data_IF_296515918641
#
_entry.id   IF_296515918641
#
_cell.length_a   1.000
_cell.length_b   1.000
_cell.length_c   1.000
_cell.angle_alpha   90.00
_cell.angle_beta   90.00
_cell.angle_gamma   90.00
#
_symmetry.space_group_name_H-M   'P 1'
#
loop_
_entity.id
_entity.type
_entity.pdbx_description
1 polymer ?
#
# COMPACT_ATOMS: atom_id res chain seq x y z
N UNK A 1 18.80 -11.91 -3.67
CA UNK A 1 18.59 -10.80 -3.36
C UNK A 1 16.97 -10.01 -3.80
N UNK A 2 16.19 -9.26 -2.83
CA UNK A 2 15.16 -8.95 -3.01
C UNK A 2 14.97 -7.74 -3.91
N UNK A 3 14.30 -7.34 -5.10
CA UNK A 3 14.64 -6.14 -5.97
C UNK A 3 13.18 -5.66 -5.94
N UNK A 4 12.38 -5.47 -7.13
CA UNK A 4 11.01 -4.82 -7.03
C UNK A 4 10.14 -5.84 -6.52
N UNK A 5 10.23 -6.67 -5.78
CA UNK A 5 9.36 -7.57 -5.45
C UNK A 5 9.01 -7.21 -3.98
N UNK A 6 10.19 -6.69 -3.05
CA UNK A 6 10.37 -6.07 -1.97
C UNK A 6 9.20 -4.40 -1.69
N UNK A 7 9.07 -3.58 -2.84
CA UNK A 7 8.44 -2.59 -3.34
C UNK A 7 7.18 -3.26 -3.51
N UNK A 8 6.74 -4.09 -3.98
CA UNK A 8 5.67 -4.47 -4.68
C UNK A 8 4.77 -5.46 -3.18
N UNK A 9 5.55 -5.68 -2.49
CA UNK A 9 4.71 -6.64 -1.13
C UNK A 9 6.11 -6.27 -0.16
N UNK A 10 6.36 -5.48 1.29
CA UNK A 10 6.78 -5.07 2.28
C UNK A 10 7.01 -6.08 2.94
N UNK A 11 6.47 -7.26 3.30
CA UNK A 11 6.16 -8.63 3.67
C UNK A 11 6.45 -9.40 3.44
N UNK A 12 6.49 -9.24 2.05
CA UNK A 12 7.38 -10.66 1.56
C UNK A 12 8.71 -11.46 1.94
N UNK A 13 9.77 -10.44 2.82
CA UNK A 13 10.71 -10.80 3.17
C UNK A 13 10.41 -11.73 4.41
N UNK A 14 9.78 -11.07 5.47
CA UNK A 14 9.16 -12.05 6.55
C UNK A 14 8.19 -13.12 6.27
N UNK A 15 7.70 -13.03 5.04
CA UNK A 15 7.06 -14.28 5.15
C UNK A 15 8.13 -15.59 4.23
N UNK A 16 8.72 -15.25 3.04
CA UNK A 16 10.04 -15.79 2.87
C UNK A 16 10.70 -16.73 3.76
N UNK A 17 10.95 -15.75 5.21
CA UNK A 17 11.62 -16.31 6.30
C UNK A 17 10.96 -16.98 7.15
N UNK A 18 9.66 -17.11 7.19
CA UNK A 18 8.61 -17.85 7.94
C UNK A 18 8.56 -18.95 7.38
N UNK A 19 8.66 -19.40 6.08
CA UNK A 19 8.09 -20.46 5.13
C UNK A 19 9.93 -21.14 5.27
N UNK A 20 10.85 -20.55 5.32
CA UNK A 20 12.08 -21.57 5.40
C UNK A 20 12.23 -21.88 6.59
N UNK A 21 11.43 -21.39 7.50
CA UNK A 21 11.98 -21.46 9.28
C UNK A 21 11.13 -23.14 9.32
N UNK A 22 9.64 -22.63 9.34
CA UNK A 22 8.45 -23.39 9.89
C UNK A 22 7.99 -24.49 8.41
N UNK A 23 8.13 -24.31 7.42
CA UNK A 23 7.45 -24.97 6.24
C UNK A 23 6.38 -24.71 6.22
N UNK A 24 5.65 -23.80 6.86
CA UNK A 24 4.41 -23.18 6.79
C UNK A 24 4.47 -21.91 5.94
N UNK A 25 2.87 -21.64 5.58
CA UNK A 25 2.61 -20.76 4.47
C UNK A 25 1.82 -19.12 5.11
N UNK A 26 2.18 -18.07 5.11
CA UNK A 26 1.86 -17.05 5.69
C UNK A 26 0.84 -16.42 4.68
N UNK A 27 -0.29 -16.00 4.83
CA UNK A 27 -1.25 -15.45 3.91
C UNK A 27 -0.79 -14.18 2.98
N UNK A 28 -1.36 -14.10 2.04
CA UNK A 28 -0.68 -12.06 1.15
C UNK A 28 -1.08 -11.57 2.08
N UNK A 29 -0.24 -10.33 2.02
CA UNK A 29 -0.35 -9.08 2.81
C UNK A 29 -1.61 -8.45 2.33
N UNK A 30 -2.70 -8.14 3.02
CA UNK A 30 -3.88 -7.66 2.87
C UNK A 30 -3.90 -6.29 2.38
N UNK A 31 -4.44 -5.19 1.40
CA UNK A 31 -4.68 -4.12 1.38
C UNK A 31 -4.60 -3.24 1.95
N UNK A 32 -5.28 -3.20 3.76
CA UNK A 32 -5.17 -2.95 4.36
C UNK A 32 -4.04 -2.29 5.30
N UNK A 33 -3.00 -3.63 5.11
CA UNK A 33 -1.21 -3.67 5.38
C UNK A 33 -0.72 -3.04 4.46
N UNK A 34 -0.27 -3.01 3.09
CA UNK A 34 0.00 -1.96 2.26
C UNK A 34 -0.63 -0.69 2.06
N UNK A 35 -1.45 -0.28 2.52
CA UNK A 35 -1.65 0.82 3.06
C UNK A 35 -1.19 1.89 4.24
N UNK A 36 -1.19 1.00 5.13
CA UNK A 36 -0.80 1.35 6.51
C UNK A 36 1.35 1.65 5.93
N UNK A 37 1.65 1.00 5.57
CA UNK A 37 3.20 1.67 5.11
C UNK A 37 3.41 3.06 4.26
N UNK A 38 2.25 3.20 3.04
CA UNK A 38 2.18 4.43 2.47
C UNK A 38 1.92 5.59 3.27
N UNK A 39 0.37 5.51 4.42
CA UNK A 39 0.55 6.24 5.31
C UNK A 39 1.21 6.39 5.65
N UNK A 40 2.35 6.03 6.65
CA UNK A 40 3.21 6.01 7.61
C UNK A 40 4.19 6.91 6.73
N UNK A 41 5.10 6.32 5.37
CA UNK A 41 5.96 6.70 4.42
C UNK A 41 5.65 8.31 4.03
N UNK A 42 4.18 8.84 3.75
CA UNK A 42 4.11 10.10 3.91
C UNK A 42 3.72 11.13 4.83
N UNK A 43 3.59 10.62 5.71
CA UNK A 43 3.43 11.48 7.51
C UNK A 43 4.92 11.67 7.40
N UNK A 44 5.87 10.37 6.96
CA UNK A 44 7.23 11.07 7.56
C UNK A 44 8.34 11.86 6.42
N UNK A 45 7.24 11.65 5.03
CA UNK A 45 7.70 12.19 3.55
C UNK A 45 7.88 13.88 3.99
N UNK A 46 6.42 14.20 4.22
CA UNK A 46 5.20 15.47 4.05
C UNK A 46 6.26 16.21 5.22
N UNK A 47 6.54 16.08 5.98
CA UNK A 47 8.04 16.99 7.01
C UNK A 47 9.14 17.67 6.12
N UNK A 48 9.21 17.07 5.26
CA UNK A 48 10.35 17.47 4.44
C UNK A 48 10.39 18.02 2.54
N UNK A 49 9.04 17.18 2.74
CA UNK A 49 8.68 17.09 1.17
C UNK A 49 7.37 17.87 0.72
N UNK A 50 7.18 18.98 -0.44
CA UNK A 50 5.55 19.60 -0.65
C UNK A 50 4.63 18.49 -0.70
N UNK A 51 3.72 18.68 -0.71
CA UNK A 51 2.65 17.36 -0.85
C UNK A 51 2.49 16.89 -2.12
N UNK A 52 2.51 17.62 -3.22
CA UNK A 52 2.55 16.99 -4.46
C UNK A 52 3.54 16.09 -4.90
N UNK A 53 5.01 16.42 -4.28
CA UNK A 53 6.19 15.61 -4.25
C UNK A 53 5.58 14.12 -3.74
N UNK A 54 5.22 14.09 -2.24
CA UNK A 54 4.95 12.71 -1.72
C UNK A 54 3.56 12.42 -2.41
N UNK A 55 2.83 12.90 -3.27
CA UNK A 55 1.26 12.31 -3.89
C UNK A 55 2.05 11.54 -5.12
N UNK A 56 3.49 11.66 -5.84
CA UNK A 56 3.76 11.27 -7.22
C UNK A 56 4.51 9.88 -6.35
N UNK A 57 5.61 10.07 -5.23
CA UNK A 57 6.22 9.39 -5.04
C UNK A 57 5.20 7.98 -4.46
N UNK A 58 4.05 8.27 -3.52
CA UNK A 58 3.14 7.31 -3.16
C UNK A 58 2.66 6.59 -4.31
N UNK A 59 2.31 7.42 -5.30
CA UNK A 59 1.65 6.99 -6.47
C UNK A 59 2.36 5.37 -7.51
N UNK A 60 4.05 6.20 -7.33
CA UNK A 60 4.88 5.30 -8.07
C UNK A 60 4.90 4.02 -7.19
N UNK A 61 5.17 4.34 -5.70
CA UNK A 61 4.98 2.97 -4.84
C UNK A 61 3.89 1.90 -5.09
N UNK A 62 2.62 2.48 -5.19
CA UNK A 62 1.35 2.05 -5.04
C UNK A 62 0.82 1.56 -6.48
N UNK A 63 1.52 2.16 -7.57
CA UNK A 63 1.34 1.27 -8.73
C UNK A 63 2.18 -0.03 -8.74
N UNK A 64 3.18 0.00 -8.01
CA UNK A 64 4.01 -1.27 -7.61
C UNK A 64 3.36 -1.95 -7.32
N UNK A 65 2.84 -1.90 -5.91
CA UNK A 65 1.93 -2.50 -5.03
C UNK A 65 0.64 -3.17 -5.62
N UNK A 66 0.12 -2.91 -6.68
CA UNK A 66 -1.11 -3.39 -7.46
C UNK A 66 -0.95 -4.72 -7.88
N UNK A 67 -0.01 -5.15 -8.01
CA UNK A 67 0.30 -6.68 -8.54
C UNK A 67 0.23 -7.73 -7.72
N UNK A 68 0.02 -9.20 -8.58
CA UNK A 68 -0.81 -10.09 -7.79
C UNK A 68 -1.93 -10.13 -7.00
N UNK A 69 -2.62 -8.75 -7.28
CA UNK A 69 -3.53 -9.40 -5.94
C UNK A 69 -4.96 -8.58 -6.74
N UNK A 70 -5.73 -9.10 -6.83
CA UNK A 70 -7.23 -8.25 -6.99
C UNK A 70 -7.60 -7.20 -6.60
N UNK A 71 -7.64 -7.76 -4.89
CA UNK A 71 -8.25 -6.45 -4.30
C UNK A 71 -7.36 -5.00 -4.43
N UNK A 72 -5.33 -5.04 -4.51
CA UNK A 72 -4.82 -4.64 -4.55
C UNK A 72 -5.13 -3.38 -5.85
N UNK A 73 -5.51 -4.53 -6.96
CA UNK A 73 -5.72 -3.64 -7.98
C UNK A 73 -7.22 -2.86 -8.16
N UNK A 74 -8.02 -3.44 -7.47
CA UNK A 74 -9.17 -2.70 -7.32
C UNK A 74 -9.71 -1.47 -6.91
N UNK A 75 -8.50 -1.12 -5.72
CA UNK A 75 -8.18 -0.47 -4.57
C UNK A 75 -7.44 0.96 -5.25
N UNK A 76 -6.24 0.79 -6.07
CA UNK A 76 -5.18 1.06 -6.86
C UNK A 76 -6.41 2.08 -7.95
N UNK A 77 -6.79 1.58 -8.61
CA UNK A 77 -8.01 2.04 -10.07
C UNK A 77 -8.84 3.44 -8.94
N UNK A 78 -9.45 2.99 -7.79
CA UNK A 78 -10.24 3.98 -7.10
C UNK A 78 -9.64 5.06 -7.09
N UNK A 79 -7.95 5.06 -6.64
CA UNK A 79 -7.25 6.27 -6.17
C UNK A 79 -6.53 6.79 -7.00
N UNK A 80 -6.04 6.21 -8.28
CA UNK A 80 -5.10 6.41 -9.14
C UNK A 80 -5.17 8.15 -9.44
N UNK A 81 -6.38 8.54 -10.10
CA UNK A 81 -6.63 9.95 -9.89
C UNK A 81 -6.80 11.10 -9.20
N UNK A 82 -6.47 10.83 -7.88
CA UNK A 82 -6.51 11.72 -6.76
C UNK A 82 -5.56 12.45 -6.80
N UNK A 83 -5.46 13.94 -6.57
CA UNK A 83 -4.21 14.26 -6.52
C UNK A 83 -4.01 15.21 -5.49
N UNK A 84 -4.90 15.37 -4.34
CA UNK A 84 -4.44 15.85 -3.50
C UNK A 84 -4.19 14.54 -2.05
N UNK A 85 -3.27 15.55 -1.84
CA UNK A 85 -2.27 14.35 -0.26
C UNK A 85 -3.32 13.74 0.43
N UNK A 86 -4.22 14.75 1.40
CA UNK A 86 -5.09 13.93 2.47
C UNK A 86 -6.11 13.10 1.75
N UNK A 87 -6.46 13.60 0.58
CA UNK A 87 -7.73 12.98 -0.19
C UNK A 87 -7.57 11.30 -0.20
N UNK A 88 -6.08 11.40 -0.72
CA UNK A 88 -5.44 10.00 -1.21
C UNK A 88 -5.18 9.60 -0.38
N UNK A 89 -4.75 9.74 0.90
CA UNK A 89 -4.42 9.24 1.83
C UNK A 89 -5.28 8.25 2.59
N UNK A 90 -6.58 9.28 2.90
CA UNK A 90 -8.15 9.61 3.40
C UNK A 90 -8.86 8.00 2.55
N UNK A 91 -8.74 8.47 1.41
CA UNK A 91 -9.05 7.24 0.40
C UNK A 91 -8.27 5.48 -0.14
N UNK A 92 -6.83 5.55 0.95
CA UNK A 92 -6.45 4.11 0.85
C UNK A 92 -6.95 3.08 1.44
N UNK A 93 -7.84 3.40 2.58
CA UNK A 93 -8.84 2.26 2.95
C UNK A 93 -10.19 2.40 2.96
N UNK A 94 -10.98 1.78 2.86
CA UNK A 94 -12.75 2.51 2.86
C UNK A 94 -13.05 1.85 4.22
N UNK A 95 -13.09 3.00 5.37
CA UNK A 95 -14.09 2.43 6.36
C UNK A 95 -15.60 1.71 6.18
N UNK A 96 -15.85 0.55 6.38
CA UNK A 96 -17.08 -0.25 6.34
C UNK A 96 -18.11 0.93 6.99
N UNK A 97 -17.64 1.40 8.00
CA UNK A 97 -18.37 2.36 8.69
C UNK A 97 -19.18 3.59 7.73
N UNK A 98 -18.57 3.49 6.58
CA UNK A 98 -19.25 4.34 5.70
C UNK A 98 -20.62 3.85 4.08
N UNK A 99 -19.91 2.13 4.04
CA UNK A 99 -20.69 1.49 3.41
C UNK A 99 -22.21 1.06 3.80
N UNK A 100 -22.49 1.29 5.17
CA UNK A 100 -23.96 1.00 5.22
C UNK A 100 -25.10 2.15 5.50
N UNK A 101 -23.87 3.35 5.27
CA UNK A 101 -25.53 4.41 4.95
C UNK A 101 -25.45 5.14 3.65
N UNK A 102 -25.38 4.32 2.60
CA UNK A 102 -25.83 4.29 1.33
C UNK A 102 -26.71 3.40 0.84
#
# INVERSE_FOLDING_TARGET
>A
MLGRSALADPWLAPRIRHWQLTGERLPESSWAMRASVLKEYAALQRQHLPDRVVVSLVKQWLAQMRQGSSEAHQNFQRVKRLTELDQLLGSLVIDEQFAALA
#
